data_IF_088248060959
#
_entry.id   IF_088248060959
#
_cell.length_a   1.000
_cell.length_b   1.000
_cell.length_c   1.000
_cell.angle_alpha   90.00
_cell.angle_beta   90.00
_cell.angle_gamma   90.00
#
_symmetry.space_group_name_H-M   'P 1'
#
loop_
_entity.id
_entity.type
_entity.pdbx_description
1 polymer ?
#
# COMPACT_ATOMS: atom_id res chain seq x y z
N UNK A 1 2.69 -21.17 -0.78
CA UNK A 1 2.28 -19.95 -0.83
C UNK A 1 0.94 -19.50 -1.66
N UNK A 2 -0.12 -18.95 -0.82
CA UNK A 2 -0.84 -18.16 -1.09
C UNK A 2 -1.06 -17.17 -2.14
N UNK A 3 -1.76 -16.29 -3.03
CA UNK A 3 -1.77 -15.45 -3.72
C UNK A 3 -2.30 -14.39 -2.93
N UNK A 4 -1.22 -13.09 -2.42
CA UNK A 4 -1.65 -11.46 -1.93
C UNK A 4 -2.53 -10.65 -3.05
N UNK A 5 -1.90 -10.64 -3.71
CA UNK A 5 -2.97 -9.63 -4.50
C UNK A 5 -3.37 -10.17 -5.77
N UNK A 6 -4.98 -10.03 -5.51
CA UNK A 6 -6.42 -10.94 -6.20
C UNK A 6 -6.97 -9.54 -6.81
N UNK A 7 -6.42 -7.98 -7.03
CA UNK A 7 -7.45 -7.15 -8.03
C UNK A 7 -6.26 -6.51 -8.67
N UNK A 8 -5.04 -6.39 -8.38
CA UNK A 8 -4.26 -5.22 -8.77
C UNK A 8 -3.27 -5.30 -10.03
N UNK A 9 -3.38 -5.24 -11.33
CA UNK A 9 -2.24 -5.44 -12.51
C UNK A 9 -1.88 -6.60 -13.08
N UNK A 10 -3.06 -7.22 -12.45
CA UNK A 10 -2.78 -8.67 -12.56
C UNK A 10 -2.19 -9.52 -14.03
N UNK A 11 -2.20 -8.66 -14.65
CA UNK A 11 -1.73 -8.97 -16.40
C UNK A 11 0.23 -8.92 -16.31
N UNK A 12 0.32 -8.17 -14.90
CA UNK A 12 1.92 -7.64 -14.67
C UNK A 12 2.80 -8.81 -13.82
N UNK A 13 3.52 -9.34 -14.68
CA UNK A 13 4.58 -10.35 -14.02
C UNK A 13 5.69 -9.64 -12.51
N UNK A 14 5.23 -8.15 -12.25
CA UNK A 14 5.84 -7.74 -11.47
C UNK A 14 5.24 -5.65 -11.22
N UNK A 15 4.32 -6.04 -10.33
CA UNK A 15 3.66 -4.95 -9.88
C UNK A 15 4.68 -3.94 -8.98
N UNK A 16 4.98 -3.30 -9.74
CA UNK A 16 5.89 -2.13 -8.79
C UNK A 16 5.85 -0.67 -9.01
N UNK A 17 6.24 0.50 -7.90
CA UNK A 17 5.49 1.68 -8.19
C UNK A 17 6.84 2.47 -7.51
N UNK A 18 7.14 3.76 -8.45
CA UNK A 18 8.10 4.34 -7.85
C UNK A 18 7.06 6.07 -7.95
N UNK A 19 7.59 6.66 -6.85
CA UNK A 19 7.00 7.50 -6.35
C UNK A 19 8.04 8.75 -6.12
N UNK A 20 7.85 10.11 -6.50
CA UNK A 20 8.95 10.95 -6.18
C UNK A 20 8.24 11.79 -4.98
N UNK A 21 9.05 11.95 -3.96
CA UNK A 21 8.93 12.91 -2.80
C UNK A 21 9.34 13.72 -2.21
N UNK A 22 8.65 14.92 -2.70
CA UNK A 22 9.16 16.52 -2.28
C UNK A 22 9.32 16.41 -0.26
N UNK A 23 10.08 17.48 -0.36
CA UNK A 23 10.44 18.00 0.96
C UNK A 23 9.54 19.00 1.45
N UNK A 24 9.01 18.12 2.84
CA UNK A 24 7.78 18.38 3.41
C UNK A 24 6.69 17.58 3.16
N UNK A 25 6.72 17.06 2.42
CA UNK A 25 5.50 15.85 2.17
C UNK A 25 5.41 14.51 3.07
N UNK A 26 4.85 14.24 3.26
CA UNK A 26 3.97 13.06 3.48
C UNK A 26 3.60 12.28 2.59
N UNK A 27 3.63 10.66 2.59
CA UNK A 27 2.47 9.96 1.69
C UNK A 27 2.76 8.47 2.45
N UNK A 28 1.38 7.94 2.42
CA UNK A 28 1.32 6.89 2.81
C UNK A 28 1.27 5.49 1.69
N UNK A 29 1.65 4.57 1.89
CA UNK A 29 1.38 3.28 0.86
C UNK A 29 1.11 2.58 1.12
N UNK A 30 0.17 1.54 0.48
CA UNK A 30 -0.60 0.38 0.78
C UNK A 30 0.58 -0.37 0.73
N UNK A 31 0.83 -1.97 1.88
CA UNK A 31 1.57 -2.75 1.86
C UNK A 31 -0.17 -4.31 1.95
N UNK A 32 -1.12 -3.85 2.21
CA UNK A 32 -2.37 -4.88 1.78
C UNK A 32 -2.67 -5.80 1.03
N UNK A 33 -2.68 -4.70 -0.53
CA UNK A 33 -2.88 -5.07 -1.83
C UNK A 33 -4.68 -5.53 -2.31
N UNK A 34 -5.28 -3.89 -0.82
CA UNK A 34 -6.32 -4.22 -0.54
C UNK A 34 -6.94 -2.94 -0.80
N UNK A 35 -6.06 -1.48 -1.62
CA UNK A 35 -6.60 -0.56 -1.34
C UNK A 35 -7.29 -0.10 -2.81
N UNK A 36 -8.32 0.65 -2.92
CA UNK A 36 -9.10 1.02 -4.05
C UNK A 36 -7.91 2.60 -4.33
N UNK A 37 -6.96 3.04 -4.26
CA UNK A 37 -6.02 3.53 -4.90
C UNK A 37 -4.88 3.93 -4.53
N UNK A 38 -4.68 2.67 -4.68
CA UNK A 38 -3.01 1.92 -4.76
C UNK A 38 -2.54 2.77 -5.95
N UNK A 39 -0.86 2.52 -5.38
CA UNK A 39 0.20 2.44 -4.52
C UNK A 39 -0.38 3.10 -2.91
N UNK A 40 -1.40 3.98 -2.69
CA UNK A 40 -1.68 4.75 -1.80
C UNK A 40 -2.90 3.61 -0.52
N UNK A 41 -2.40 4.67 0.50
CA UNK A 41 -3.18 3.56 1.48
C UNK A 41 -4.84 4.54 1.80
N UNK A 42 -5.55 3.04 1.88
CA UNK A 42 -6.91 4.15 1.93
C UNK A 42 -7.47 3.38 3.58
N UNK A 43 -6.98 2.76 3.97
CA UNK A 43 -6.99 1.84 5.10
C UNK A 43 -7.99 0.69 5.04
N UNK A 44 -8.09 0.36 4.03
CA UNK A 44 -8.63 -1.20 3.38
C UNK A 44 -7.75 -2.37 4.12
N UNK A 45 -6.38 -2.19 4.35
CA UNK A 45 -5.76 -2.78 5.91
C UNK A 45 -6.68 -3.19 7.04
N UNK A 46 -7.54 -2.30 7.34
CA UNK A 46 -8.28 -2.43 8.66
C UNK A 46 -9.02 -3.56 8.54
N UNK A 47 -9.70 -3.64 7.63
CA UNK A 47 -10.67 -4.57 7.28
C UNK A 47 -10.41 -5.94 7.10
N UNK A 48 -9.72 -6.10 5.95
CA UNK A 48 -8.39 -7.23 6.08
C UNK A 48 -7.91 -7.67 7.52
N UNK A 49 -7.50 -7.08 8.16
CA UNK A 49 -7.03 -7.46 9.10
C UNK A 49 -8.23 -7.78 10.30
N UNK A 50 -9.24 -7.39 10.42
CA UNK A 50 -10.40 -7.68 11.01
C UNK A 50 -11.01 -9.08 10.50
N UNK A 51 -10.75 -9.18 9.19
CA UNK A 51 -11.77 -10.10 8.40
C UNK A 51 -10.88 -11.46 8.82
N UNK A 52 -9.77 -11.31 8.92
CA UNK A 52 -8.34 -12.42 8.59
C UNK A 52 -7.78 -12.63 9.98
N UNK A 53 -7.82 -12.25 10.73
CA UNK A 53 -7.20 -12.06 11.79
C UNK A 53 -5.23 -11.52 11.23
N UNK A 54 -5.70 -10.77 10.29
CA UNK A 54 -4.03 -10.51 10.15
C UNK A 54 -4.03 -8.98 11.02
N UNK A 55 -2.13 -8.82 10.34
CA UNK A 55 -1.98 -7.32 11.07
C UNK A 55 -1.06 -6.52 10.11
N UNK A 56 -1.39 -6.43 8.98
CA UNK A 56 -0.81 -5.85 8.04
C UNK A 56 -1.10 -4.12 8.06
N UNK A 57 0.06 -3.62 7.91
CA UNK A 57 -0.16 -1.94 7.93
C UNK A 57 0.81 -1.17 6.69
N UNK A 58 0.60 0.39 6.82
CA UNK A 58 1.01 0.67 5.62
C UNK A 58 2.38 1.25 5.70
N UNK A 59 3.11 1.56 4.67
CA UNK A 59 4.43 2.51 4.72
C UNK A 59 4.01 3.99 4.86
N UNK A 60 4.54 4.23 5.72
CA UNK A 60 4.43 5.81 5.95
C UNK A 60 5.92 6.77 5.80
N UNK A 61 5.82 7.42 4.67
CA UNK A 61 7.30 7.96 3.85
C UNK A 61 6.72 9.36 4.18
N UNK A 62 8.22 10.23 5.27
CA UNK A 62 7.52 11.69 5.44
C UNK A 62 9.42 12.22 4.71
N UNK A 63 9.23 13.43 4.50
CA UNK A 63 10.28 14.25 4.18
C UNK A 63 10.74 15.31 4.91
N UNK A 64 11.03 15.51 5.88
CA UNK A 64 11.74 16.30 7.01
C UNK A 64 11.79 17.94 5.90
N UNK A 65 10.82 19.17 5.90
CA UNK A 65 10.89 20.68 5.39
C UNK A 65 12.78 20.78 5.94
N UNK A 66 13.56 20.94 5.01
CA UNK A 66 14.91 21.39 5.81
C UNK A 66 14.79 23.04 5.13
#
# INVERSE_FOLDING_TARGET
>A
SARINNKIDLDSPKVATMDKICDGEKKVYCRCWKSETFPLCDAAHVAHNKETGDNVGPLIVSVEKK
#
